data_IF_879270099760
#
_entry.id   IF_879270099760
#
_cell.length_a   1.000
_cell.length_b   1.000
_cell.length_c   1.000
_cell.angle_alpha   90.00
_cell.angle_beta   90.00
_cell.angle_gamma   90.00
#
_symmetry.space_group_name_H-M   'P 1'
#
loop_
_entity.id
_entity.type
_entity.pdbx_description
1 polymer ?
#
# COMPACT_ATOMS: atom_id res chain seq x y z
N UNK A 1 -6.79 9.31 22.40
CA UNK A 1 -7.75 8.36 22.25
C UNK A 1 -7.13 6.49 21.70
N UNK A 2 -7.24 5.56 22.89
CA UNK A 2 -7.41 4.29 23.17
C UNK A 2 -8.14 3.38 21.84
N UNK A 3 -7.50 2.80 21.04
CA UNK A 3 -7.77 1.91 19.77
C UNK A 3 -9.30 0.79 20.38
N UNK A 4 -10.04 0.52 20.25
CA UNK A 4 -10.95 -0.71 20.95
C UNK A 4 -10.48 -1.63 21.06
N UNK A 5 -10.74 -2.66 21.98
CA UNK A 5 -9.66 -3.75 21.68
C UNK A 5 -9.81 -4.94 21.31
N UNK A 6 -8.94 -5.76 20.85
CA UNK A 6 -8.68 -6.80 20.14
C UNK A 6 -9.33 -7.19 18.49
N UNK A 7 -8.26 -6.77 17.79
CA UNK A 7 -8.37 -7.17 16.31
C UNK A 7 -8.46 -8.86 16.67
N UNK A 8 -9.53 -9.39 16.08
CA UNK A 8 -9.53 -11.04 16.08
C UNK A 8 -8.71 -11.40 14.77
N UNK A 9 -7.28 -11.48 14.59
CA UNK A 9 -6.92 -11.78 13.72
C UNK A 9 -7.11 -13.28 13.74
N UNK A 10 -7.71 -13.68 12.35
CA UNK A 10 -8.07 -15.37 12.10
C UNK A 10 -6.51 -15.92 11.87
N UNK A 11 -6.53 -17.41 12.62
CA UNK A 11 -4.83 -18.14 12.12
C UNK A 11 -4.71 -18.80 11.16
N UNK A 12 -4.02 -18.37 10.34
CA UNK A 12 -3.14 -18.75 9.07
C UNK A 12 -3.37 -20.71 9.44
N UNK A 13 -4.30 -21.00 7.92
CA UNK A 13 -3.80 -22.60 7.82
C UNK A 13 -2.12 -22.84 8.38
N UNK A 14 -2.82 -24.45 8.92
CA UNK A 14 -0.50 -24.83 9.55
C UNK A 14 0.06 -24.66 8.28
N UNK A 15 1.01 -23.61 7.58
CA UNK A 15 2.15 -24.48 6.73
C UNK A 15 3.35 -24.04 7.04
N UNK A 16 4.19 -24.49 7.63
CA UNK A 16 5.78 -24.44 8.19
C UNK A 16 5.62 -24.43 9.63
N UNK A 17 6.83 -25.13 9.93
CA UNK A 17 7.25 -25.15 11.41
C UNK A 17 7.45 -24.21 12.57
N UNK A 18 7.30 -24.29 13.65
CA UNK A 18 7.93 -22.64 14.30
C UNK A 18 8.90 -22.47 14.21
N UNK A 19 9.62 -21.38 13.52
CA UNK A 19 11.11 -20.94 13.99
C UNK A 19 11.44 -20.61 14.98
N UNK A 20 12.66 -21.00 16.04
CA UNK A 20 13.14 -20.46 17.08
C UNK A 20 13.58 -18.69 17.10
N UNK A 21 13.02 -18.46 18.26
CA UNK A 21 12.68 -16.99 18.58
C UNK A 21 14.17 -16.37 18.99
N UNK A 22 14.71 -15.10 17.97
CA UNK A 22 16.33 -14.62 18.29
C UNK A 22 15.71 -13.31 18.54
N UNK A 23 16.53 -13.02 19.99
CA UNK A 23 16.25 -11.87 20.62
C UNK A 23 17.06 -10.66 19.80
N UNK A 24 16.04 -9.55 19.31
CA UNK A 24 16.08 -8.34 18.48
C UNK A 24 17.53 -7.38 19.32
N UNK A 25 18.31 -7.00 18.74
CA UNK A 25 19.72 -6.30 19.01
C UNK A 25 19.29 -4.92 18.94
N UNK A 26 18.91 -4.30 20.08
CA UNK A 26 18.69 -2.41 19.66
C UNK A 26 19.97 -1.78 20.07
N UNK A 27 20.41 -1.32 18.75
CA UNK A 27 21.69 -0.74 18.68
C UNK A 27 22.04 0.28 17.24
N UNK A 28 21.30 1.84 17.16
CA UNK A 28 21.83 2.63 16.17
C UNK A 28 20.97 3.88 16.93
N UNK A 29 21.37 4.94 16.99
CA UNK A 29 20.64 5.99 17.35
C UNK A 29 19.74 7.33 16.44
N UNK A 30 18.69 7.51 17.45
CA UNK A 30 17.69 8.10 17.30
C UNK A 30 17.01 9.09 15.98
N UNK A 31 18.11 9.87 15.61
CA UNK A 31 18.14 10.90 14.44
C UNK A 31 18.31 10.40 12.84
N UNK A 32 19.14 9.04 13.13
CA UNK A 32 19.01 8.11 12.37
C UNK A 32 17.81 7.46 11.41
N UNK A 33 16.87 7.53 11.99
CA UNK A 33 15.56 6.92 12.17
C UNK A 33 14.23 6.94 11.51
N UNK A 34 14.05 8.31 11.69
CA UNK A 34 12.78 8.99 10.65
C UNK A 34 13.07 8.71 9.17
N UNK A 35 14.69 8.85 8.99
CA UNK A 35 15.26 9.34 7.31
C UNK A 35 14.91 8.28 6.20
N UNK A 36 15.45 7.11 6.81
CA UNK A 36 15.26 5.93 5.85
C UNK A 36 13.41 5.56 5.51
N UNK A 37 12.67 5.82 6.69
CA UNK A 37 11.40 5.82 6.15
C UNK A 37 11.17 6.88 5.49
N UNK A 38 11.54 8.25 5.79
CA UNK A 38 10.57 9.34 4.42
C UNK A 38 11.66 9.23 3.41
N UNK A 39 13.03 8.91 3.43
CA UNK A 39 13.66 8.72 1.90
C UNK A 39 13.01 7.99 1.59
N UNK A 40 13.04 6.40 1.45
CA UNK A 40 11.92 5.57 1.19
C UNK A 40 10.85 5.83 0.55
N UNK A 41 9.94 6.84 1.18
CA UNK A 41 9.13 7.00 0.13
C UNK A 41 8.80 8.22 -0.33
N UNK A 42 9.64 9.42 -0.35
CA UNK A 42 9.67 10.16 -1.27
C UNK A 42 10.73 9.67 -2.82
N UNK A 43 11.41 8.79 -2.40
CA UNK A 43 11.95 7.92 -3.77
C UNK A 43 10.69 7.39 -4.27
N UNK A 44 10.19 6.74 -4.20
CA UNK A 44 8.97 5.82 -4.30
C UNK A 44 7.47 6.58 -4.84
N UNK A 45 7.07 7.28 -3.90
CA UNK A 45 6.20 7.93 -3.83
C UNK A 45 5.85 9.49 -4.85
N UNK A 46 6.49 9.30 -5.81
CA UNK A 46 6.88 10.32 -6.19
C UNK A 46 6.65 10.41 -8.11
N UNK A 47 6.36 11.49 -8.81
CA UNK A 47 6.19 11.82 -10.35
C UNK A 47 7.32 12.33 -10.71
N UNK A 48 7.36 10.98 -11.63
CA UNK A 48 9.32 11.39 -12.35
C UNK A 48 9.56 13.20 -12.78
N UNK A 49 10.23 14.00 -12.53
CA UNK A 49 10.33 15.35 -12.61
C UNK A 49 9.33 16.56 -11.90
N UNK A 50 8.32 15.90 -10.84
CA UNK A 50 7.57 16.55 -10.08
C UNK A 50 8.37 16.04 -8.78
N UNK A 51 8.79 15.53 -8.57
CA UNK A 51 9.03 14.91 -7.16
C UNK A 51 8.16 14.52 -6.57
N UNK A 52 7.62 14.29 -4.98
CA UNK A 52 7.07 13.53 -4.06
C UNK A 52 5.40 14.54 -4.26
N UNK A 53 4.67 13.13 -4.21
CA UNK A 53 3.06 13.39 -4.34
C UNK A 53 2.28 12.44 -3.64
N UNK A 54 1.08 13.57 -3.32
CA UNK A 54 -0.15 12.12 -2.88
C UNK A 54 -0.58 10.94 -3.61
N UNK A 55 -0.16 9.93 -3.08
CA UNK A 55 -0.53 8.59 -4.48
C UNK A 55 -2.07 8.33 -4.45
N UNK A 56 -2.61 9.31 -4.23
CA UNK A 56 -4.27 9.05 -4.46
C UNK A 56 -4.56 10.37 -5.78
N UNK A 57 -4.76 11.97 -4.85
CA UNK A 57 -4.62 13.11 -5.95
C UNK A 57 -3.84 13.76 -6.75
N UNK A 58 -2.30 13.44 -6.07
CA UNK A 58 -1.41 14.21 -7.31
C UNK A 58 -1.08 15.63 -6.40
N UNK A 59 -1.71 15.73 -5.43
CA UNK A 59 -1.11 17.32 -4.81
C UNK A 59 0.26 16.78 -4.01
N UNK A 60 1.01 18.33 -3.93
CA UNK A 60 2.28 18.24 -3.60
C UNK A 60 2.34 18.68 -1.81
N UNK A 61 1.36 19.14 -1.16
CA UNK A 61 1.73 19.47 0.00
C UNK A 61 1.27 17.96 0.74
N UNK A 62 2.29 17.25 0.95
CA UNK A 62 2.12 15.60 1.59
C UNK A 62 2.80 15.79 3.07
N UNK A 63 2.22 14.77 3.65
CA UNK A 63 2.86 13.73 4.89
C UNK A 63 3.22 12.34 4.54
N UNK A 64 3.80 11.67 5.27
CA UNK A 64 4.14 10.27 5.70
C UNK A 64 3.03 9.64 6.38
N UNK A 65 2.07 8.63 6.12
CA UNK A 65 1.43 8.38 7.21
C UNK A 65 2.26 6.34 6.93
N UNK A 66 1.82 5.92 8.04
CA UNK A 66 2.51 4.79 8.54
C UNK A 66 0.66 3.73 8.42
N UNK A 67 0.94 2.82 7.36
CA UNK A 67 -0.37 1.91 7.53
C UNK A 67 -0.75 1.15 8.98
N UNK A 68 0.32 0.53 9.46
CA UNK A 68 0.07 0.11 10.90
C UNK A 68 0.95 1.31 11.78
N UNK A 69 -0.43 2.51 12.51
CA UNK A 69 0.07 3.46 13.51
C UNK A 69 1.62 2.85 14.22
N UNK A 70 2.37 4.18 14.55
CA UNK A 70 3.60 3.80 15.22
C UNK A 70 3.24 3.65 16.75
N UNK A 71 1.83 4.13 17.14
CA UNK A 71 1.47 3.81 18.58
C UNK A 71 1.37 2.64 19.24
N UNK A 72 1.46 1.42 17.71
CA UNK A 72 0.72 -0.27 17.71
C UNK A 72 1.94 -1.30 17.43
N UNK A 73 3.18 -1.09 18.46
CA UNK A 73 4.44 -1.59 17.74
C UNK A 73 4.02 -3.58 18.46
N UNK A 74 3.01 -3.42 18.99
CA UNK A 74 2.99 -4.71 19.20
C UNK A 74 2.46 -5.51 18.48
N UNK A 75 1.40 -5.21 17.69
CA UNK A 75 1.00 -5.34 16.42
C UNK A 75 1.82 -5.58 15.28
N UNK A 76 2.64 -4.66 14.90
CA UNK A 76 3.76 -5.33 14.03
C UNK A 76 4.64 -6.50 13.93
N UNK A 77 4.66 -6.74 15.69
CA UNK A 77 5.41 -8.31 15.73
C UNK A 77 4.34 -9.26 15.97
N UNK A 78 3.34 -9.06 16.19
CA UNK A 78 2.09 -10.30 16.10
C UNK A 78 1.93 -10.55 14.44
N UNK A 79 2.13 -9.42 13.34
CA UNK A 79 1.91 -9.79 12.15
C UNK A 79 2.98 -10.39 11.35
N UNK A 80 4.39 -10.51 11.81
CA UNK A 80 5.65 -10.89 11.73
C UNK A 80 5.50 -12.14 11.97
N UNK A 81 5.20 -12.52 13.61
CA UNK A 81 4.48 -13.82 13.86
C UNK A 81 3.32 -15.00 12.68
N UNK A 82 2.78 -13.98 12.56
CA UNK A 82 1.48 -14.46 12.45
C UNK A 82 1.93 -14.70 10.74
N UNK A 83 2.83 -14.71 10.08
CA UNK A 83 3.08 -14.54 8.30
C UNK A 83 2.89 -13.28 7.61
N UNK A 84 1.77 -12.40 8.19
CA UNK A 84 1.62 -10.98 7.64
C UNK A 84 2.39 -10.29 7.08
N UNK A 85 3.90 -10.10 7.68
CA UNK A 85 4.55 -9.94 7.46
C UNK A 85 6.32 -10.76 7.51
N UNK A 86 7.44 -10.06 6.52
CA UNK A 86 8.54 -11.38 7.16
C UNK A 86 8.89 -11.15 8.31
N UNK A 87 9.17 -12.40 8.99
CA UNK A 87 9.39 -12.54 10.32
C UNK A 87 10.81 -11.72 10.54
N UNK A 88 11.88 -11.46 9.65
CA UNK A 88 12.79 -10.69 9.76
C UNK A 88 12.81 -9.40 9.55
N UNK A 89 11.50 -8.96 9.32
CA UNK A 89 10.88 -7.32 9.11
C UNK A 89 11.82 -6.63 9.58
N UNK A 90 12.25 -5.25 9.33
CA UNK A 90 13.16 -3.94 9.88
C UNK A 90 11.76 -3.89 11.02
N UNK A 91 12.43 -3.01 12.37
CA UNK A 91 11.56 -2.51 13.05
C UNK A 91 10.39 -1.39 12.09
N UNK A 92 9.25 -1.48 12.22
CA UNK A 92 7.93 -0.81 11.57
C UNK A 92 8.28 0.37 11.55
N UNK A 93 8.88 1.50 12.25
CA UNK A 93 8.90 2.65 12.45
C UNK A 93 10.42 3.42 11.16
N UNK A 94 10.81 2.18 10.89
CA UNK A 94 11.68 2.68 9.59
C UNK A 94 11.60 2.00 8.05
N UNK A 95 10.08 0.93 8.28
CA UNK A 95 9.89 0.30 6.94
C UNK A 95 9.06 1.31 5.95
N UNK A 96 9.82 1.23 4.64
CA UNK A 96 9.10 2.45 4.09
C UNK A 96 7.56 1.44 3.15
N UNK A 97 7.77 0.00 3.80
CA UNK A 97 6.71 -0.94 2.90
C UNK A 97 5.36 -0.34 4.25
N UNK A 98 5.36 -0.37 4.76
CA UNK A 98 4.27 -0.05 6.17
C UNK A 98 4.01 1.77 6.17
N UNK A 99 3.95 2.37 4.75
CA UNK A 99 3.68 3.99 4.96
C UNK A 99 3.29 4.03 3.44
N UNK A 100 2.68 5.30 3.25
CA UNK A 100 2.41 5.48 2.05
C UNK A 100 2.48 7.48 2.19
N UNK A 101 2.53 8.25 1.16
CA UNK A 101 2.75 9.35 0.91
C UNK A 101 1.32 10.14 0.48
N UNK A 102 0.45 10.91 1.69
CA UNK A 102 -0.67 11.66 1.51
C UNK A 102 -0.66 13.17 1.27
N UNK A 103 -1.68 13.46 0.97
CA UNK A 103 -2.37 15.14 1.04
C UNK A 103 -2.28 15.30 2.72
N UNK A 104 -2.54 16.04 2.99
CA UNK A 104 -3.44 16.36 4.35
C UNK A 104 -4.97 15.91 4.84
N UNK A 105 -5.46 16.11 3.53
CA UNK A 105 -7.42 15.67 3.67
C UNK A 105 -7.01 14.01 3.44
N UNK A 106 -6.73 13.09 2.65
CA UNK A 106 -6.45 12.06 2.75
C UNK A 106 -5.96 11.57 3.64
N UNK A 107 -4.57 11.52 4.18
CA UNK A 107 -3.92 11.32 5.78
C UNK A 107 -5.44 11.47 6.82
N UNK A 108 -6.23 12.59 6.68
CA UNK A 108 -6.95 12.55 7.64
C UNK A 108 -8.03 11.61 7.67
N UNK A 109 -8.23 11.38 6.59
CA UNK A 109 -9.68 10.17 6.22
C UNK A 109 -8.86 8.80 6.76
N UNK A 110 -8.05 8.32 5.88
CA UNK A 110 -6.98 7.24 6.22
C UNK A 110 -6.80 6.60 7.54
N UNK A 111 -6.22 8.07 8.10
CA UNK A 111 -6.21 7.71 10.02
C UNK A 111 -7.50 7.62 10.49
N UNK A 112 -8.57 8.29 10.31
CA UNK A 112 -9.47 8.18 10.90
C UNK A 112 -10.84 7.26 10.75
N UNK A 113 -10.08 5.65 9.68
CA UNK A 113 -10.42 5.23 8.80
C UNK A 113 -11.72 4.91 8.21
N UNK A 114 -12.07 6.19 7.78
CA UNK A 114 -12.97 6.82 6.63
C UNK A 114 -13.12 6.46 5.41
N UNK A 115 -12.19 5.95 4.94
CA UNK A 115 -11.19 5.33 4.12
C UNK A 115 -10.74 4.15 3.87
N UNK A 116 -10.04 3.15 3.41
CA UNK A 116 -9.12 1.96 3.43
C UNK A 116 -8.74 1.77 2.37
N UNK A 117 -7.41 1.32 1.97
CA UNK A 117 -6.94 0.58 0.91
C UNK A 117 -7.23 -1.19 0.30
N UNK A 118 -7.45 -1.24 -0.55
CA UNK A 118 -7.24 -2.89 -0.80
C UNK A 118 -6.32 -3.12 -2.16
N UNK A 119 -5.76 -4.10 -1.83
CA UNK A 119 -4.53 -4.64 -3.05
C UNK A 119 -5.74 -5.28 -3.72
N UNK A 120 -5.77 -5.00 -5.34
CA UNK A 120 -6.74 -6.33 -6.48
C UNK A 120 -5.93 -7.06 -7.33
N UNK A 121 -5.26 -7.87 -6.87
CA UNK A 121 -4.35 -9.12 -7.80
C UNK A 121 -5.15 -9.33 -8.74
N UNK A 122 -6.18 -9.02 -9.47
CA UNK A 122 -6.88 -9.54 -11.26
C UNK A 122 -6.36 -7.94 -11.73
N UNK A 123 -6.22 -6.86 -10.92
CA UNK A 123 -5.26 -5.50 -11.56
C UNK A 123 -3.64 -5.19 -11.34
N UNK A 124 -3.35 -5.80 -10.45
CA UNK A 124 -2.04 -5.84 -10.16
C UNK A 124 -2.06 -4.18 -9.43
N UNK A 125 -3.38 -3.84 -8.54
CA UNK A 125 -3.35 -2.37 -8.41
C UNK A 125 -3.63 -2.19 -6.62
N UNK A 126 -3.28 -0.93 -6.42
CA UNK A 126 -4.13 -0.55 -4.85
C UNK A 126 -4.77 0.48 -5.16
N UNK A 127 -6.22 0.12 -4.45
CA UNK A 127 -7.25 0.70 -4.87
C UNK A 127 -7.88 1.47 -4.14
N UNK A 128 -8.48 2.51 -3.53
CA UNK A 128 -9.05 3.36 -2.89
C UNK A 128 -10.30 3.17 -2.24
N UNK A 129 -10.81 2.62 -0.82
CA UNK A 129 -12.55 2.70 -0.65
C UNK A 129 -12.61 3.67 0.32
N UNK A 130 -13.62 4.07 -0.12
CA UNK A 130 -14.39 4.83 0.78
C UNK A 130 -15.97 4.72 1.62
N UNK A 131 -16.14 4.94 2.86
CA UNK A 131 -17.63 4.43 3.94
C UNK A 131 -18.54 5.96 2.99
N UNK A 132 -19.66 5.30 2.78
CA UNK A 132 -20.64 5.95 2.26
C UNK A 132 -21.22 7.33 3.05
N UNK A 133 -21.62 7.35 4.40
CA UNK A 133 -21.93 7.93 5.39
C UNK A 133 -21.32 9.48 5.20
N UNK A 134 -20.51 9.66 4.84
CA UNK A 134 -19.53 11.29 4.26
C UNK A 134 -20.46 11.58 3.14
N UNK A 135 -20.97 11.04 2.26
CA UNK A 135 -22.07 11.40 0.88
C UNK A 135 -23.41 11.50 1.19
N UNK A 136 -23.85 11.53 2.86
CA UNK A 136 -25.30 12.06 2.89
C UNK A 136 -25.71 13.41 4.05
N UNK A 137 -24.71 14.64 3.68
CA UNK A 137 -25.57 15.86 4.11
C UNK A 137 -26.98 16.16 3.24
N UNK A 138 -28.03 15.98 3.96
CA UNK A 138 -29.21 16.75 3.68
C UNK A 138 -29.78 17.67 3.15
N UNK A 139 -28.55 18.38 2.91
CA UNK A 139 -28.53 20.06 2.72
C UNK A 139 -28.27 20.53 1.13
N UNK A 140 -29.25 20.42 0.38
CA UNK A 140 -28.23 20.66 -1.22
C UNK A 140 -27.95 21.98 -1.13
N UNK A 141 -27.29 22.85 -0.25
CA UNK A 141 -26.55 24.37 0.17
C UNK A 141 -25.43 24.17 0.55
N UNK A 142 -24.72 22.86 1.54
CA UNK A 142 -23.46 23.09 2.28
C UNK A 142 -22.91 21.91 1.85
N UNK A 143 -21.56 22.60 0.98
CA UNK A 143 -20.40 21.87 0.85
C UNK A 143 -20.26 20.09 0.41
N UNK A 144 -20.09 20.74 -1.24
CA UNK A 144 -19.02 19.45 -2.19
C UNK A 144 -19.11 19.11 -1.36
N UNK A 145 -19.43 17.40 -0.96
CA UNK A 145 -18.80 15.99 -0.15
C UNK A 145 -17.17 15.83 -1.51
N UNK A 146 -16.42 16.19 -0.64
CA UNK A 146 -15.26 16.05 -1.28
C UNK A 146 -14.81 14.25 -1.03
N UNK A 147 -15.77 13.55 -0.52
CA UNK A 147 -15.27 12.06 0.23
C UNK A 147 -16.15 10.87 -1.19
N UNK A 148 -16.24 10.99 -2.21
CA UNK A 148 -16.95 10.20 -2.78
C UNK A 148 -16.18 9.88 -4.13
N UNK A 149 -15.57 11.10 -4.88
CA UNK A 149 -14.76 11.47 -5.71
C UNK A 149 -13.80 10.80 -5.94
N UNK A 150 -12.95 10.01 -5.12
CA UNK A 150 -12.13 9.03 -4.96
C UNK A 150 -11.98 7.99 -4.88
N UNK A 151 -13.46 7.44 -3.77
CA UNK A 151 -14.17 5.47 -4.52
C UNK A 151 -13.77 5.03 -5.55
N UNK A 152 -12.88 3.93 -5.50
CA UNK A 152 -12.63 2.92 -6.60
C UNK A 152 -11.52 3.52 -7.64
N UNK A 153 -10.96 4.71 -7.09
CA UNK A 153 -9.74 5.14 -7.42
C UNK A 153 -8.62 4.54 -7.00
N UNK A 154 -7.69 4.33 -7.93
CA UNK A 154 -6.54 3.39 -8.30
C UNK A 154 -5.22 4.50 -7.44
N UNK A 155 -4.23 4.33 -7.15
CA UNK A 155 -3.38 4.79 -6.02
C UNK A 155 -1.75 4.39 -6.89
N UNK A 156 -1.50 5.54 -6.97
CA UNK A 156 0.37 5.74 -8.14
C UNK A 156 0.97 5.49 -7.34
N UNK A 157 0.59 3.55 -7.07
CA UNK A 157 1.64 3.10 -6.60
C UNK A 157 1.97 1.81 -7.91
N UNK A 158 3.50 1.53 -8.03
CA UNK A 158 3.80 0.37 -8.53
C UNK A 158 3.89 -0.84 -7.61
N UNK A 159 2.51 -1.79 -7.52
CA UNK A 159 3.28 -3.24 -6.40
C UNK A 159 4.49 -4.01 -7.19
N UNK A 160 4.67 -3.79 -8.52
CA UNK A 160 6.14 -4.65 -8.35
C UNK A 160 7.48 -4.02 -8.04
N UNK A 161 7.09 -2.72 -7.25
CA UNK A 161 8.31 -1.52 -6.62
C UNK A 161 9.13 -2.42 -5.92
N UNK A 162 10.15 -2.34 -5.80
CA UNK A 162 11.20 -3.31 -4.59
C UNK A 162 10.78 -2.81 -3.36
N UNK A 163 10.07 -1.54 -3.06
CA UNK A 163 9.62 -1.21 -1.72
C UNK A 163 8.13 -0.82 -1.55
N UNK A 164 7.36 -1.37 -2.80
CA UNK A 164 5.91 -1.31 -2.77
C UNK A 164 5.62 -1.83 -1.47
N UNK A 165 4.08 -0.68 -0.79
CA UNK A 165 3.50 -1.35 0.19
C UNK A 165 3.73 -2.58 0.48
N UNK A 166 3.55 -3.49 1.73
CA UNK A 166 3.41 -5.02 2.11
C UNK A 166 1.54 -5.05 1.92
N UNK A 167 1.29 -5.90 0.56
CA UNK A 167 -0.27 -5.61 0.13
C UNK A 167 -0.81 -6.58 1.45
N UNK A 168 -0.53 -7.01 2.81
CA UNK A 168 -1.34 -7.57 4.04
C UNK A 168 -1.84 -6.37 5.20
N UNK A 169 -0.72 -5.61 4.60
CA UNK A 169 -0.84 -4.43 6.10
C UNK A 169 -2.30 -3.59 5.51
N UNK A 170 -2.65 -3.57 3.98
CA UNK A 170 -3.77 -2.71 3.97
C UNK A 170 -5.37 -4.02 4.12
N UNK A 171 -4.70 -5.75 4.58
CA UNK A 171 -5.78 -6.18 4.76
C UNK A 171 -6.23 -5.85 6.72
N UNK A 172 -5.08 -5.35 7.71
CA UNK A 172 -5.22 -5.02 8.80
C UNK A 172 -6.01 -4.02 8.77
N UNK A 173 -5.36 -2.61 8.19
CA UNK A 173 -6.50 -1.28 7.85
C UNK A 173 -7.79 -1.53 7.43
N UNK A 174 -7.68 -2.39 6.43
CA UNK A 174 -9.12 -2.74 5.99
C UNK A 174 -9.87 -3.01 7.42
N UNK A 175 -9.19 -4.20 8.05
CA UNK A 175 -10.32 -4.87 9.27
C UNK A 175 -10.46 -3.75 10.39
N UNK A 176 -9.48 -2.80 10.69
CA UNK A 176 -9.93 -1.72 10.94
C UNK A 176 -10.95 -1.04 11.16
N UNK A 177 -10.58 -0.35 9.18
CA UNK A 177 -11.59 0.52 8.99
C UNK A 177 -13.17 -0.33 8.90
N UNK A 178 -13.33 -1.16 9.04
CA UNK A 178 -14.90 -2.04 9.04
C UNK A 178 -14.82 -2.24 10.61
N UNK A 179 -14.08 -2.57 11.41
CA UNK A 179 -14.39 -2.45 12.53
C UNK A 179 -14.71 -1.08 13.41
N UNK A 180 -14.36 0.00 12.87
CA UNK A 180 -14.82 1.55 13.08
C UNK A 180 -16.37 1.67 13.00
N UNK A 181 -16.66 0.85 11.32
CA UNK A 181 -18.00 1.57 10.74
C UNK A 181 -18.81 0.06 10.57
N UNK A 182 -18.94 -0.97 11.52
CA UNK A 182 -19.74 -1.85 11.85
C UNK A 182 -20.93 -2.53 11.43
N UNK A 183 -22.23 -1.46 11.15
CA UNK A 183 -23.40 -1.13 10.43
C UNK A 183 -23.22 -0.50 8.96
N UNK A 184 -22.27 -0.55 8.58
CA UNK A 184 -21.80 0.62 7.08
C UNK A 184 -22.08 -0.44 6.44
N UNK A 185 -22.75 -0.91 5.32
CA UNK A 185 -21.82 -1.56 4.22
C UNK A 185 -21.20 -0.73 3.25
N UNK A 186 -20.40 -1.50 2.76
CA UNK A 186 -19.63 -0.57 1.75
C UNK A 186 -20.45 -0.66 1.02
N UNK A 187 -21.59 0.36 0.50
CA UNK A 187 -22.52 0.21 -0.39
C UNK A 187 -21.94 0.55 -1.98
N UNK A 188 -22.49 -0.15 -2.94
CA UNK A 188 -21.76 -0.32 -4.41
C UNK A 188 -20.77 -1.11 -4.50
N UNK A 189 -20.70 -1.93 -3.95
CA UNK A 189 -19.49 -3.00 -3.97
C UNK A 189 -18.98 -3.46 -5.42
N UNK A 190 -19.63 -2.80 -6.49
CA UNK A 190 -19.61 -2.91 -8.14
C UNK A 190 -18.65 -1.70 -8.27
N UNK A 191 -17.09 -2.43 -8.56
CA UNK A 191 -16.21 -1.63 -9.12
C UNK A 191 -16.12 -2.12 -10.43
N UNK A 192 -16.77 -1.24 -11.22
CA UNK A 192 -16.32 -1.85 -12.91
C UNK A 192 -14.70 -1.51 -12.90
N UNK A 193 -14.03 -2.59 -13.06
CA UNK A 193 -12.55 -2.43 -13.14
C UNK A 193 -12.31 -1.84 -14.60
N UNK A 194 -13.00 -1.12 -15.90
CA UNK A 194 -12.41 -0.58 -16.82
C UNK A 194 -12.69 0.65 -16.50
N UNK A 195 -13.40 1.06 -15.43
CA UNK A 195 -13.32 2.03 -14.78
C UNK A 195 -12.36 2.82 -13.56
N UNK A 196 -12.06 1.87 -13.44
CA UNK A 196 -10.68 2.04 -12.34
C UNK A 196 -9.71 2.74 -12.69
N UNK A 197 -9.42 4.35 -12.61
CA UNK A 197 -8.21 5.28 -12.92
C UNK A 197 -7.49 5.90 -12.41
N UNK A 198 -6.50 6.03 -12.66
CA UNK A 198 -5.74 7.02 -11.20
C UNK A 198 -6.89 8.24 -11.17
N UNK A 199 -6.83 9.25 -10.44
CA UNK A 199 -7.36 10.72 -10.17
C UNK A 199 -7.05 11.39 -11.51
N UNK A 200 -8.07 12.49 -11.76
CA UNK A 200 -7.41 13.49 -12.73
C UNK A 200 -6.51 14.25 -12.46
N UNK A 201 -6.01 14.41 -10.94
CA UNK A 201 -4.89 15.22 -10.61
C UNK A 201 -3.57 14.39 -11.06
N UNK A 202 -3.40 12.86 -11.00
CA UNK A 202 -2.17 11.95 -11.11
C UNK A 202 -2.48 12.11 -12.64
N UNK A 203 -3.32 11.96 -13.50
CA UNK A 203 -3.19 11.74 -14.73
C UNK A 203 -2.39 13.40 -15.36
N UNK A 204 -3.10 13.99 -15.05
CA UNK A 204 -2.83 15.58 -15.60
C UNK A 204 -0.86 15.74 -15.10
N UNK A 205 -0.64 15.41 -13.76
CA UNK A 205 0.77 15.26 -13.47
C UNK A 205 1.97 14.33 -14.05
N UNK A 206 0.95 13.14 -14.25
CA UNK A 206 2.02 12.24 -15.33
C UNK A 206 2.09 12.62 -16.61
N UNK A 207 1.24 13.56 -17.27
CA UNK A 207 1.12 14.04 -18.90
C UNK A 207 1.93 15.44 -18.75
N UNK A 208 2.27 16.11 -17.62
CA UNK A 208 2.72 17.05 -17.47
C UNK A 208 4.27 16.88 -17.14
N UNK A 209 4.76 15.55 -16.82
CA UNK A 209 6.48 15.25 -16.59
C UNK A 209 6.68 14.64 -17.89
N UNK A 210 5.61 13.64 -18.92
CA UNK A 210 6.28 13.12 -19.75
C UNK A 210 6.76 13.88 -21.16
N UNK A 211 6.28 15.27 -20.82
CA UNK A 211 6.51 16.30 -21.73
C UNK A 211 8.08 16.72 -21.87
N UNK A 212 8.49 16.82 -23.71
CA UNK A 212 10.04 17.09 -23.49
C UNK A 212 10.26 18.47 -23.20
N UNK A 213 11.37 18.98 -22.08
CA UNK A 213 11.66 20.09 -22.01
C UNK A 213 12.23 21.06 -23.27
N UNK A 214 11.55 21.19 -24.07
CA UNK A 214 12.00 22.21 -24.90
C UNK A 214 10.96 23.52 -25.35
N UNK A 215 11.64 24.46 -25.41
CA UNK A 215 10.76 25.63 -25.25
C UNK A 215 10.48 26.25 -27.04
N UNK A 216 9.31 26.97 -27.17
CA UNK A 216 9.07 27.22 -28.11
C UNK A 216 8.08 26.31 -29.91
N UNK A 217 7.18 27.20 -30.04
CA UNK A 217 6.22 26.91 -31.26
C UNK A 217 5.11 25.84 -31.26
N UNK A 218 3.96 26.16 -31.39
CA UNK A 218 2.60 25.76 -31.23
C UNK A 218 2.81 24.58 -32.12
N UNK A 219 1.64 22.91 -31.65
CA UNK A 219 0.99 22.48 -32.84
C UNK A 219 0.25 21.66 -31.87
N UNK A 220 -1.59 22.39 -31.41
CA UNK A 220 -2.29 21.00 -31.08
C UNK A 220 -2.32 19.83 -31.64
N UNK A 221 -1.19 18.36 -30.99
CA UNK A 221 -1.89 17.14 -31.55
C UNK A 221 -2.28 16.79 -30.75
N UNK A 222 -3.92 15.90 -30.72
CA UNK A 222 -4.62 15.33 -30.15
C UNK A 222 -4.64 14.01 -30.40
N UNK A 223 -3.66 13.38 -29.23
CA UNK A 223 -3.23 11.68 -29.15
C UNK A 223 -4.26 11.23 -28.78
N UNK A 224 -5.26 10.58 -29.36
CA UNK A 224 -6.15 9.36 -28.88
C UNK A 224 -5.34 8.46 -28.57
N UNK A 225 -5.31 8.03 -27.25
CA UNK A 225 -3.97 6.52 -26.93
C UNK A 225 -5.27 5.13 -27.33
N UNK A 226 -4.41 4.08 -28.34
CA UNK A 226 -5.14 3.52 -28.44
C UNK A 226 -5.83 2.49 -27.29
N UNK A 227 -6.89 1.67 -27.01
CA UNK A 227 -7.44 0.88 -26.23
C UNK A 227 -6.99 -0.77 -26.28
N UNK A 228 -6.60 -1.35 -25.49
CA UNK A 228 -5.78 -2.72 -25.33
C UNK A 228 -7.21 -3.20 -25.16
N UNK A 229 -6.88 -4.26 -26.65
CA UNK A 229 -8.35 -5.34 -26.86
C UNK A 229 -8.24 -6.42 -25.72
N UNK A 230 -8.29 -6.67 -24.96
CA UNK A 230 -7.52 -7.66 -24.00
C UNK A 230 -8.91 -8.61 -23.86
N UNK A 231 -8.86 -9.53 -23.77
CA UNK A 231 -10.34 -11.07 -23.22
C UNK A 231 -10.75 -10.51 -22.06
N UNK A 232 -12.57 -10.52 -21.91
CA UNK A 232 -13.49 -10.20 -21.35
C UNK A 232 -13.07 -10.58 -20.24
N UNK A 233 -13.03 -10.04 -19.09
CA UNK A 233 -13.11 -9.96 -17.77
C UNK A 233 -14.35 -9.62 -16.97
N UNK A 234 -15.28 -10.02 -16.89
CA UNK A 234 -16.58 -9.64 -16.20
C UNK A 234 -16.65 -8.43 -15.91
N UNK A 235 -17.19 -6.98 -16.55
CA UNK A 235 -16.54 -5.75 -16.20
C UNK A 235 -16.88 -5.57 -14.68
N UNK A 236 -17.91 -5.80 -13.98
CA UNK A 236 -18.09 -5.53 -12.68
C UNK A 236 -17.99 -6.70 -11.75
N UNK A 237 -16.43 -6.17 -10.61
CA UNK A 237 -15.89 -6.66 -9.72
C UNK A 237 -16.60 -6.74 -8.48
N UNK A 238 -17.50 -7.60 -7.99
CA UNK A 238 -18.10 -7.48 -6.67
C UNK A 238 -17.31 -7.20 -5.74
N UNK A 239 -16.73 -6.54 -5.10
CA UNK A 239 -15.58 -6.42 -3.86
C UNK A 239 -15.73 -7.52 -3.04
N UNK A 240 -14.87 -8.40 -3.40
CA UNK A 240 -14.83 -9.70 -2.41
C UNK A 240 -15.12 -9.47 -0.65
N UNK A 241 -15.33 -10.16 -0.36
CA UNK A 241 -15.34 -10.11 1.19
C UNK A 241 -14.17 -10.14 1.38
N UNK A 242 -13.37 -9.07 2.90
CA UNK A 242 -12.39 -9.30 2.90
C UNK A 242 -11.89 -11.20 3.76
N UNK A 243 -12.67 -11.42 4.13
CA UNK A 243 -12.45 -12.96 4.41
C UNK A 243 -11.92 -14.05 3.13
N UNK A 244 -12.88 -13.74 2.35
CA UNK A 244 -12.55 -14.60 0.87
C UNK A 244 -10.91 -13.98 0.09
N UNK A 245 -10.91 -12.56 -0.14
CA UNK A 245 -10.02 -11.75 -0.48
C UNK A 245 -8.53 -11.98 0.49
N UNK A 246 -8.30 -12.40 1.96
CA UNK A 246 -7.59 -12.33 2.63
C UNK A 246 -6.31 -13.47 2.32
N UNK A 247 -6.96 -14.77 1.76
CA UNK A 247 -5.55 -15.51 1.45
C UNK A 247 -5.39 -15.26 0.09
N UNK A 248 -5.71 -14.84 -0.91
CA UNK A 248 -4.76 -14.78 -2.16
C UNK A 248 -4.34 -13.19 -2.17
N UNK A 249 -4.92 -12.33 -0.99
CA UNK A 249 -3.95 -11.18 -0.90
C UNK A 249 -2.44 -11.14 -0.23
N UNK A 250 -2.58 -12.41 0.63
CA UNK A 250 -1.93 -12.73 1.34
C UNK A 250 -0.49 -13.85 0.85
N UNK A 251 -1.41 -14.39 -0.01
CA UNK A 251 -0.32 -15.11 -1.04
C UNK A 251 0.40 -14.60 -2.06
N UNK A 252 -0.19 -13.47 -2.49
CA UNK A 252 0.77 -12.18 -3.88
C UNK A 252 1.47 -11.75 -2.87
N UNK A 253 1.07 -11.24 -1.62
CA UNK A 253 1.88 -10.80 -0.96
C UNK A 253 3.42 -11.27 -0.69
N UNK A 254 3.33 -12.49 -0.15
CA UNK A 254 4.81 -13.45 0.09
C UNK A 254 5.27 -13.34 -1.35
N UNK A 255 4.67 -13.70 -2.72
CA UNK A 255 5.33 -14.16 -3.41
C UNK A 255 5.58 -12.14 -4.45
N UNK A 256 5.26 -11.22 -3.84
CA UNK A 256 5.69 -9.62 -3.98
C UNK A 256 7.28 -9.83 -4.45
N UNK A 257 7.87 -8.97 -5.20
CA UNK A 257 9.12 -8.31 -5.07
C UNK A 257 9.33 -7.42 -3.86
N UNK A 258 8.57 -6.82 -3.09
CA UNK A 258 8.55 -5.85 -1.84
C UNK A 258 8.90 -7.23 -0.48
N UNK A 259 8.16 -8.07 -0.46
CA UNK A 259 8.65 -8.96 0.18
C UNK A 259 9.67 -9.88 0.03
N UNK A 260 10.26 -9.96 -1.09
CA UNK A 260 11.55 -10.90 -1.35
C UNK A 260 12.56 -9.24 -1.15
N UNK A 261 12.81 -8.63 -1.47
CA UNK A 261 13.62 -6.78 -1.22
C UNK A 261 13.57 -7.09 0.46
N UNK A 262 12.18 -6.78 1.40
CA UNK A 262 12.32 -7.18 2.58
C UNK A 262 13.29 -7.78 3.22
N UNK A 263 12.63 -9.22 3.45
CA UNK A 263 13.72 -10.41 3.49
C UNK A 263 15.15 -10.51 3.30
N UNK A 264 15.74 -10.42 1.88
CA UNK A 264 16.84 -9.84 1.78
C UNK A 264 17.61 -8.65 2.32
N UNK A 265 16.80 -7.38 2.69
CA UNK A 265 17.25 -6.26 3.28
C UNK A 265 17.44 -6.37 5.11
N UNK A 266 16.83 -7.91 5.41
CA UNK A 266 16.60 -7.82 6.60
C UNK A 266 17.85 -9.23 7.23
N UNK A 267 18.40 -10.00 6.08
CA UNK A 267 19.13 -11.04 6.22
C UNK A 267 20.87 -10.04 7.04
N UNK A 268 21.14 -10.57 7.94
CA UNK A 268 22.50 -10.08 9.29
C UNK A 268 23.42 -10.84 8.21
N UNK A 269 24.24 -9.95 7.87
CA UNK A 269 25.30 -10.44 7.70
C UNK A 269 26.96 -10.55 8.75
N UNK A 270 26.14 -10.84 9.80
CA UNK A 270 27.11 -11.47 10.78
C UNK A 270 27.67 -13.01 10.88
N UNK A 271 29.03 -13.13 10.41
CA UNK A 271 29.24 -14.57 10.17
C UNK A 271 30.66 -14.59 9.49
N UNK A 272 30.94 -15.84 8.69
CA UNK A 272 32.19 -15.66 8.38
C UNK A 272 31.65 -15.22 6.79
N UNK A 273 32.67 -15.60 5.50
CA UNK A 273 32.49 -15.09 4.04
C UNK A 273 31.38 -15.81 3.86
N UNK A 274 31.98 -17.42 3.82
CA UNK A 274 31.21 -18.46 3.21
C UNK A 274 29.51 -18.66 3.73
N UNK A 275 29.84 -18.40 5.22
CA UNK A 275 28.05 -18.34 5.32
C UNK A 275 27.16 -16.97 4.80
N UNK A 276 27.86 -16.38 4.73
CA UNK A 276 27.42 -15.23 4.01
C UNK A 276 26.82 -15.35 2.52
N UNK A 277 27.77 -15.86 1.66
CA UNK A 277 27.69 -16.63 0.82
C UNK A 277 26.21 -17.60 0.20
N UNK A 278 26.50 -18.12 1.13
CA UNK A 278 25.95 -19.40 1.12
C UNK A 278 23.45 -19.08 1.55
N UNK A 279 23.95 -17.76 2.86
CA UNK A 279 22.78 -17.20 3.27
C UNK A 279 22.30 -16.10 1.61
N UNK A 280 23.10 -15.91 0.61
CA UNK A 280 23.09 -14.77 -0.18
C UNK A 280 22.12 -15.71 -1.33
N UNK A 281 23.22 -17.23 -1.81
CA UNK A 281 22.59 -18.05 -2.27
C UNK A 281 20.94 -18.15 -2.27
N UNK A 282 20.46 -18.99 -0.97
CA UNK A 282 19.65 -19.50 -0.91
C UNK A 282 18.30 -18.42 -0.85
N UNK A 283 18.60 -17.01 -0.90
CA UNK A 283 17.48 -15.39 -0.46
C UNK A 283 17.59 -15.42 -1.72
N UNK A 284 18.24 -15.60 -2.68
CA UNK A 284 17.94 -15.54 -4.48
C UNK A 284 17.45 -16.47 -5.13
N UNK A 285 17.73 -17.44 -4.19
CA UNK A 285 16.93 -19.09 -5.47
C UNK A 285 17.77 -19.28 -6.28
N UNK A 286 19.59 -19.37 -5.87
CA UNK A 286 20.24 -20.33 -6.59
C UNK A 286 20.07 -21.55 -6.49
N UNK A 287 19.52 -22.72 -6.72
CA UNK A 287 19.41 -23.74 -7.22
C UNK A 287 20.85 -24.78 -7.66
N UNK A 288 21.43 -24.74 -7.13
CA UNK A 288 23.04 -25.59 -7.93
C UNK A 288 21.72 -26.73 -8.62
N UNK A 289 22.19 -27.07 -9.78
CA UNK A 289 21.47 -28.12 -10.53
C UNK A 289 23.05 -29.18 -11.08
#
# INVERSE_FOLDING_TARGET
MSLPALVSLAPLPPSGAPYPYHPWRSGRGAQSESTAFSTGLDTRDRIPRIGPVCVLCGERLTRHTHIIPKSNKRLWHELCARGYVPPEARPFEREPRNGLTLCPNHHKQFEAHEAFVRYMPEMNAYIWFEFPWILIEDDESSMTSICGDFHGTKLYLDPSHARAPIYSLFLIHEEAARAHHPFERTIGQDVDLHEVQYSEGIQSAISRSTMPLTSNSASAVSSSSPKPSGAGVPGILVLSSLEDARNDILACAQNSESWRQLTRESLSFDGTAEENIEKYRESVGFTDK
#
